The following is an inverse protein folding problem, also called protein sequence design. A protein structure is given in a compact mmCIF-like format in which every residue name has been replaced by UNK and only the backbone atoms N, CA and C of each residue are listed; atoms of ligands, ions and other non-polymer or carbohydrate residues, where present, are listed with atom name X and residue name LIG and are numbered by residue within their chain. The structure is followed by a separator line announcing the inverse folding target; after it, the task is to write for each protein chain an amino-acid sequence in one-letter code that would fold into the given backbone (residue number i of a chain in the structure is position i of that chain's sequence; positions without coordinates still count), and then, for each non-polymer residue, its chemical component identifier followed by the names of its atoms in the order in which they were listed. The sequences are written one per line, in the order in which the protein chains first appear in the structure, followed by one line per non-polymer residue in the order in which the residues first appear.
data_IF_323094470087
#
_entry.id   IF_323094470087
#
_cell.length_a   1.000
_cell.length_b   1.000
_cell.length_c   1.000
_cell.angle_alpha   90.00
_cell.angle_beta   90.00
_cell.angle_gamma   90.00
#
_symmetry.space_group_name_H-M   'P 1'
#
loop_
_entity.id
_entity.type
_entity.pdbx_description
1 polymer ?
#
# COMPACT_ATOMS: atom_id res chain seq x y z
N UNK A 1 15.01 12.68 10.96
CA UNK A 1 16.22 11.63 10.46
C UNK A 1 16.53 11.29 9.40
N UNK A 2 17.85 11.41 9.02
CA UNK A 2 17.79 11.24 7.55
C UNK A 2 17.80 9.61 7.12
N UNK A 3 17.43 9.15 6.27
CA UNK A 3 16.62 7.69 6.01
C UNK A 3 18.62 7.07 5.89
N UNK A 4 18.99 5.63 6.41
CA UNK A 4 19.88 5.22 6.39
C UNK A 4 19.57 3.66 5.84
N UNK A 5 20.27 3.10 5.10
CA UNK A 5 20.31 1.39 4.44
C UNK A 5 20.34 0.70 5.68
N UNK A 6 21.06 0.95 6.87
CA UNK A 6 20.37 0.23 8.00
C UNK A 6 19.08 0.10 8.32
N UNK A 7 18.67 1.55 9.29
CA UNK A 7 17.77 1.86 9.68
C UNK A 7 16.43 1.09 8.72
N UNK A 8 16.96 1.24 7.42
CA UNK A 8 15.43 0.55 6.67
C UNK A 8 15.85 -1.33 6.94
N UNK A 9 16.87 -1.52 6.77
CA UNK A 9 16.91 -3.09 6.74
C UNK A 9 16.89 -3.54 8.05
N UNK A 10 17.40 -3.15 9.38
CA UNK A 10 17.51 -3.45 10.49
C UNK A 10 15.79 -4.08 11.32
N UNK A 11 15.73 -5.54 11.25
CA UNK A 11 14.43 -5.77 11.72
C UNK A 11 13.37 -5.85 10.76
N UNK A 12 13.66 -5.95 9.68
CA UNK A 12 12.91 -6.16 8.57
C UNK A 12 11.63 -7.56 8.90
N UNK A 13 9.74 -7.56 8.90
CA UNK A 13 9.18 -8.14 9.11
C UNK A 13 8.26 -8.12 7.88
N UNK A 14 8.26 -9.46 7.29
CA UNK A 14 7.27 -9.58 5.99
C UNK A 14 6.19 -9.35 6.74
N UNK A 15 4.90 -9.20 5.92
CA UNK A 15 3.21 -8.94 6.64
C UNK A 15 2.74 -9.62 5.56
N UNK A 16 2.97 -9.96 4.39
CA UNK A 16 2.15 -10.66 3.44
C UNK A 16 2.67 -10.31 2.00
N UNK A 17 1.64 -11.06 0.67
CA UNK A 17 1.73 -10.90 -0.68
C UNK A 17 0.53 -9.71 -1.10
N UNK A 18 -0.20 -9.40 -2.56
CA UNK A 18 -0.86 -8.54 -2.46
C UNK A 18 -1.09 -8.56 -3.72
N UNK A 19 -2.09 -9.78 -4.42
CA UNK A 19 -2.14 -9.72 -6.27
C UNK A 19 -2.70 -8.25 -6.79
N UNK A 20 -1.94 -7.34 -7.21
CA UNK A 20 -2.44 -6.24 -8.29
C UNK A 20 -3.07 -7.01 -9.95
N UNK A 21 -3.64 -6.00 -10.45
CA UNK A 21 -3.78 -6.29 -11.57
C UNK A 21 -2.66 -6.49 -12.81
N UNK A 22 -1.41 -6.42 -12.45
CA UNK A 22 -0.20 -6.32 -13.60
C UNK A 22 1.17 -6.68 -12.99
N UNK A 23 1.26 -7.25 -11.57
CA UNK A 23 1.84 -6.82 -10.48
C UNK A 23 2.06 -7.63 -9.27
N UNK A 24 2.81 -8.36 -8.61
CA UNK A 24 2.45 -9.09 -7.10
C UNK A 24 3.53 -8.20 -6.41
N UNK A 25 2.60 -7.68 -5.07
CA UNK A 25 3.09 -7.45 -4.08
C UNK A 25 3.66 -7.57 -2.98
N UNK A 26 4.83 -7.38 -2.79
CA UNK A 26 5.33 -7.85 -1.20
C UNK A 26 5.44 -6.63 -0.43
N UNK A 27 5.33 -7.12 0.53
CA UNK A 27 5.14 -6.05 1.98
C UNK A 27 6.15 -6.51 3.17
N UNK A 28 6.93 -5.53 3.18
CA UNK A 28 7.77 -5.68 4.46
C UNK A 28 7.98 -4.26 5.63
N UNK A 29 8.06 -4.39 6.80
CA UNK A 29 8.13 -3.38 7.63
C UNK A 29 9.37 -3.19 8.08
N UNK A 30 10.16 -2.09 8.49
CA UNK A 30 11.35 -1.62 9.57
C UNK A 30 10.16 -1.50 10.49
N UNK A 31 11.09 -0.37 11.63
CA UNK A 31 10.56 0.10 12.73
C UNK A 31 9.34 1.21 12.02
N UNK A 32 9.83 2.18 11.01
CA UNK A 32 8.81 3.34 10.59
C UNK A 32 8.56 3.46 9.17
N UNK A 33 9.09 2.41 8.38
CA UNK A 33 8.48 2.42 7.08
C UNK A 33 7.95 0.74 6.79
N UNK A 34 6.87 0.79 5.81
CA UNK A 34 6.98 0.12 5.33
C UNK A 34 7.22 -0.22 3.83
N UNK A 35 7.86 -1.45 3.50
CA UNK A 35 8.95 -1.54 1.79
C UNK A 35 7.14 -2.12 1.55
N UNK A 36 7.32 -1.82 -0.11
CA UNK A 36 6.19 -2.16 -1.09
C UNK A 36 6.60 -2.61 -1.97
N UNK A 37 7.51 -3.81 -2.19
CA UNK A 37 8.18 -4.35 -3.61
C UNK A 37 7.16 -4.82 -4.11
N UNK A 38 7.36 -4.62 -5.68
CA UNK A 38 6.70 -5.30 -6.54
C UNK A 38 7.81 -5.95 -7.92
N UNK A 39 7.01 -7.26 -8.08
CA UNK A 39 7.23 -8.08 -8.99
C UNK A 39 6.33 -7.75 -10.49
N UNK A 40 6.88 -7.77 -11.41
CA UNK A 40 5.82 -7.67 -12.68
C UNK A 40 5.81 -9.06 -12.85
N UNK A 41 3.99 -9.49 -13.77
CA UNK A 41 4.01 -10.74 -13.90
C UNK A 41 4.26 -11.19 -15.62
N UNK A 42 4.01 -10.03 -16.12
CA UNK A 42 4.75 -9.90 -17.73
C UNK A 42 6.74 -9.81 -17.98
N UNK A 43 7.06 -9.47 -16.99
CA UNK A 43 8.46 -9.94 -16.82
C UNK A 43 9.58 -10.06 -15.96
N UNK A 44 9.86 -11.36 -16.00
CA UNK A 44 10.39 -12.06 -14.82
C UNK A 44 11.44 -11.01 -14.31
N UNK A 45 12.25 -10.74 -14.82
CA UNK A 45 13.65 -9.76 -13.55
C UNK A 45 13.35 -8.21 -13.45
N UNK A 46 11.63 -7.50 -13.51
CA UNK A 46 11.42 -6.50 -13.48
C UNK A 46 10.49 -6.18 -12.17
N UNK A 47 11.26 -5.17 -11.31
CA UNK A 47 11.04 -5.17 -10.44
C UNK A 47 10.94 -3.82 -9.61
N UNK A 48 10.10 -3.30 -8.92
CA UNK A 48 10.18 -1.87 -8.07
C UNK A 48 9.77 -1.82 -6.37
N UNK A 49 10.57 -1.11 -5.97
CA UNK A 49 10.73 -0.68 -4.72
C UNK A 49 9.81 0.62 -4.30
N UNK A 50 8.76 1.02 -3.13
CA UNK A 50 8.52 2.09 -2.40
C UNK A 50 8.24 2.02 -1.00
N UNK A 51 8.30 3.04 -0.67
CA UNK A 51 8.62 3.02 0.79
C UNK A 51 7.31 3.74 1.11
N UNK A 52 6.67 3.60 2.23
CA UNK A 52 5.70 4.03 2.49
C UNK A 52 6.32 4.70 4.10
N UNK A 53 5.38 5.39 5.11
CA UNK A 53 5.78 6.10 6.58
C UNK A 53 4.42 4.88 6.97
N UNK A 54 5.02 4.37 8.08
CA UNK A 54 4.02 3.69 9.14
C UNK A 54 2.96 4.17 9.65
N UNK A 55 3.08 5.76 9.92
CA UNK A 55 2.64 6.91 10.81
C UNK A 55 1.35 7.25 9.91
N UNK A 56 1.97 6.97 8.61
CA UNK A 56 0.82 7.78 7.53
C UNK A 56 0.20 6.60 6.99
N UNK A 57 0.53 5.38 7.44
CA UNK A 57 -0.69 3.99 6.97
C UNK A 57 -1.76 4.22 8.20
N UNK A 58 -1.47 4.36 9.38
CA UNK A 58 -2.25 4.25 10.51
C UNK A 58 -2.87 5.45 10.39
N UNK A 59 -2.67 6.78 10.17
CA UNK A 59 -3.60 8.04 10.07
C UNK A 59 -4.75 7.60 8.82
N UNK A 60 -4.18 6.90 7.60
CA UNK A 60 -5.09 6.65 6.31
C UNK A 60 -5.71 5.41 7.13
N UNK A 61 -5.59 4.50 7.72
CA UNK A 61 -6.61 3.54 8.52
C UNK A 61 -7.37 3.95 9.22
N UNK A 62 -7.47 4.76 10.32
CA UNK A 62 -8.42 5.33 11.01
C UNK A 62 -9.28 5.89 10.69
N UNK A 63 -9.11 7.00 9.51
CA UNK A 63 -10.13 7.68 8.78
C UNK A 63 -10.65 6.86 7.24
N UNK A 64 -10.15 5.71 7.46
CA UNK A 64 -11.01 5.01 6.33
C UNK A 64 -11.78 3.51 6.90
N UNK A 65 -11.68 3.18 8.02
CA UNK A 65 -11.99 2.33 8.82
C UNK A 65 -13.39 2.41 8.23
N UNK A 66 -13.79 1.00 7.86
CA UNK A 66 -15.70 0.57 7.36
C UNK A 66 -15.87 1.13 6.22
N UNK A 67 -14.71 1.85 5.35
CA UNK A 67 -15.38 2.41 3.83
C UNK A 67 -14.58 1.55 3.00
N UNK A 68 -15.64 1.15 1.91
CA UNK A 68 -15.70 0.44 0.57
C UNK A 68 -15.69 1.06 -0.60
N UNK A 69 -15.42 0.58 -1.63
CA UNK A 69 -15.42 1.16 -2.80
C UNK A 69 -14.64 2.10 -3.09
N UNK A 70 -13.42 1.96 -2.40
CA UNK A 70 -12.09 2.87 -2.26
C UNK A 70 -11.10 2.57 -3.69
N UNK A 71 -10.80 3.74 -4.18
CA UNK A 71 -9.68 3.54 -5.50
C UNK A 71 -8.31 4.37 -5.00
N UNK A 72 -7.46 4.46 -5.35
CA UNK A 72 -6.35 4.99 -5.04
C UNK A 72 -6.39 6.28 -5.08
N UNK A 73 -7.04 6.62 -6.56
CA UNK A 73 -7.56 7.95 -6.76
C UNK A 73 -8.37 9.02 -6.16
N UNK A 74 -9.10 8.29 -5.63
CA UNK A 74 -10.35 8.61 -4.48
C UNK A 74 -9.58 8.74 -3.03
N UNK A 75 -8.88 8.03 -2.83
CA UNK A 75 -7.77 7.77 -1.67
C UNK A 75 -7.29 9.18 -1.52
N UNK A 76 -6.54 9.34 -2.51
CA UNK A 76 -5.85 10.72 -3.27
C UNK A 76 -6.36 11.63 -3.35
N UNK A 77 -7.35 12.01 -3.88
CA UNK A 77 -8.30 12.91 -4.53
C UNK A 77 -8.73 13.70 -2.83
N UNK A 78 -9.43 12.99 -1.84
CA UNK A 78 -10.14 12.99 -0.50
C UNK A 78 -8.82 13.46 0.13
N UNK A 79 -7.91 13.46 0.15
CA UNK A 79 -6.75 13.59 1.25
C UNK A 79 -6.34 14.90 1.37
N UNK A 80 -6.92 15.41 2.45
CA UNK A 80 -6.14 16.97 3.19
C UNK A 80 -4.97 16.99 3.46
N UNK A 81 -3.99 16.20 3.52
CA UNK A 81 -2.76 15.59 3.89
C UNK A 81 -1.74 15.42 2.60
N UNK A 82 -0.98 16.63 1.63
CA UNK A 82 -0.70 15.53 1.28
C UNK A 82 0.79 15.86 1.02
N UNK A 83 1.55 15.71 2.37
CA UNK A 83 2.77 15.56 2.80
C UNK A 83 2.82 14.22 3.17
N UNK A 84 1.16 13.24 3.83
CA UNK A 84 1.18 12.09 4.19
C UNK A 84 1.00 11.34 3.06
N UNK A 85 -0.23 11.84 2.07
CA UNK A 85 -0.36 11.27 0.55
C UNK A 85 -0.02 11.93 -0.88
N UNK A 86 0.90 12.38 -0.68
CA UNK A 86 1.77 13.38 -2.08
C UNK A 86 0.77 12.75 -3.55
N UNK A 87 0.58 11.65 -3.56
CA UNK A 87 -0.02 10.79 -5.18
C UNK A 87 -0.87 9.58 -4.75
N UNK A 88 -1.44 9.74 -6.08
CA UNK A 88 -2.52 8.27 -6.30
C UNK A 88 -1.60 7.30 -5.92
N UNK A 89 -0.10 7.25 -6.38
CA UNK A 89 0.69 5.96 -6.61
C UNK A 89 0.76 5.45 -4.54
N UNK A 90 0.98 6.50 -4.44
CA UNK A 90 1.31 6.69 -2.33
C UNK A 90 0.59 6.01 -2.11
N UNK A 91 -1.10 6.53 -2.91
CA UNK A 91 -2.12 6.28 -2.01
C UNK A 91 -2.70 4.78 -2.17
N UNK A 92 -1.85 4.19 -3.34
CA UNK A 92 -2.10 2.66 -3.95
C UNK A 92 -1.58 1.89 -3.00
N UNK A 93 0.17 2.69 -3.16
CA UNK A 93 1.14 1.66 -1.72
C UNK A 93 0.46 1.73 -0.33
N UNK A 94 -0.15 2.14 0.19
CA UNK A 94 -0.55 2.22 1.39
C UNK A 94 -2.05 1.28 1.57
N UNK A 95 -2.78 1.47 0.24
CA UNK A 95 -3.72 0.10 0.44
C UNK A 95 -3.17 -0.59 0.36
N UNK A 96 -2.28 -0.99 -0.43
CA UNK A 96 -1.65 -2.42 -0.33
C UNK A 96 -1.32 -2.79 0.90
N UNK A 97 -0.52 -2.22 1.68
CA UNK A 97 0.06 -2.46 3.00
C UNK A 97 -1.45 -2.58 3.81
N UNK A 98 -2.20 -2.19 3.90
CA UNK A 98 -3.77 -1.92 4.73
C UNK A 98 -4.40 -3.76 4.25
N UNK A 99 -3.50 -4.08 2.97
CA UNK A 99 -4.01 -5.25 2.51
C UNK A 99 -3.57 -6.94 3.08
N UNK A 100 -2.25 -6.37 2.81
CA UNK A 100 -0.78 -7.18 3.18
C UNK A 100 -1.12 -7.09 4.77
N UNK A 101 -1.44 -6.44 6.08
CA UNK A 101 -1.30 -6.60 7.18
C UNK A 101 -3.13 -6.74 7.61
N UNK A 102 -3.81 -7.47 6.76
CA UNK A 102 -5.49 -8.29 7.16
C UNK A 102 -6.21 -7.18 7.24
N UNK A 103 -6.05 -5.52 7.00
CA UNK A 103 -6.89 -3.97 7.89
C UNK A 103 -7.67 -3.72 6.64
N UNK A 104 -7.40 -4.70 5.65
CA UNK A 104 -8.24 -4.06 3.84
C UNK A 104 -8.62 -5.29 3.46
N UNK A 105 -9.49 -5.38 1.91
CA UNK A 105 -9.55 -6.39 1.15
C UNK A 105 -9.41 -5.98 -0.16
N UNK A 106 -9.01 -6.26 -1.39
CA UNK A 106 -9.22 -6.14 -2.65
C UNK A 106 -10.69 -6.45 -2.93
N UNK A 107 -11.76 -5.47 -3.54
CA UNK A 107 -13.04 -6.05 -4.08
C UNK A 107 -12.85 -7.05 -5.03
N UNK A 108 -13.26 -8.71 -4.74
CA UNK A 108 -13.21 -9.68 -5.78
C UNK A 108 -14.10 -9.17 -6.90
N UNK A 109 -15.48 -8.31 -6.46
CA UNK A 109 -16.75 -8.75 -7.36
C UNK A 109 -16.45 -7.65 -8.45
N UNK A 110 -15.33 -6.62 -8.10
CA UNK A 110 -15.17 -5.66 -9.49
C UNK A 110 -14.00 -5.61 -10.00
N UNK A 111 -13.10 -6.95 -9.75
CA UNK A 111 -11.85 -7.99 -10.87
C UNK A 111 -11.71 -7.19 -12.26
N UNK A 112 -13.04 -7.11 -13.00
CA UNK A 112 -12.58 -6.68 -14.41
C UNK A 112 -12.75 -5.07 -14.27
N UNK A 113 -13.42 -4.43 -13.14
CA UNK A 113 -13.10 -2.94 -13.78
C UNK A 113 -11.99 -2.08 -14.23
N UNK A 114 -11.56 -1.41 -14.60
CA UNK A 114 -10.37 -0.87 -14.96
C UNK A 114 -9.36 -0.53 -13.71
N UNK A 115 -10.12 -0.22 -12.14
CA UNK A 115 -9.42 0.14 -11.46
C UNK A 115 -9.43 -0.77 -10.35
N UNK A 116 -8.53 -0.57 -9.45
CA UNK A 116 -8.84 -1.51 -8.16
C UNK A 116 -9.63 -1.06 -6.98
N UNK A 117 -10.35 -1.89 -6.53
CA UNK A 117 -11.34 -0.93 -5.06
C UNK A 117 -11.25 -1.96 -4.09
N UNK A 118 -11.02 -1.52 -3.00
CA UNK A 118 -10.78 -1.45 -1.66
C UNK A 118 -11.63 -1.80 -0.62
N UNK A 119 -11.94 -2.50 0.24
CA UNK A 119 -12.53 -2.15 1.70
C UNK A 119 -11.89 -2.02 2.63
N UNK A 120 -12.08 -0.94 3.57
CA UNK A 120 -11.08 -1.71 5.04
C UNK A 120 -12.15 -1.85 5.38
N UNK A 121 -11.34 -2.67 6.51
CA UNK A 121 -11.80 -3.99 8.30
C UNK A 121 -12.71 -2.62 8.96
N UNK A 122 -13.57 -2.50 9.56
CA UNK A 122 -13.56 -1.95 10.91
C UNK A 122 -12.83 -2.02 12.04
#
# INVERSE_FOLDING_TARGET
MKLSVDSLTTGLQFHGEVQGKRQHYYVLSSARQYFVMSLSLSKRDAGNFNLVSRSAVDQLHRRLRGRRGLTARLVYSRSKNRRAVPSALTALNMLYVLVATDRAIIDPRRKAAREIFFNVKR
#
